data_IF_672683784667
#
_entry.id   IF_672683784667
#
_cell.length_a   1.000
_cell.length_b   1.000
_cell.length_c   1.000
_cell.angle_alpha   90.00
_cell.angle_beta   90.00
_cell.angle_gamma   90.00
#
_symmetry.space_group_name_H-M   'P 1'
#
loop_
_entity.id
_entity.type
_entity.pdbx_description
1 polymer ?
#
# COMPACT_ATOMS: atom_id res chain seq x y z
N UNK A 1 -13.91 -26.74 -37.91
CA UNK A 1 -15.05 -25.65 -37.69
C UNK A 1 -16.41 -25.31 -36.41
N UNK A 2 -15.90 -24.76 -35.47
CA UNK A 2 -16.70 -24.22 -34.73
C UNK A 2 -16.30 -22.75 -34.28
N UNK A 3 -16.11 -21.50 -35.00
CA UNK A 3 -15.43 -19.84 -34.10
C UNK A 3 -16.27 -19.80 -33.56
N UNK A 4 -15.88 -19.65 -32.05
CA UNK A 4 -16.74 -18.90 -31.23
C UNK A 4 -16.17 -17.17 -32.20
N UNK A 5 -17.58 -16.04 -31.77
CA UNK A 5 -17.27 -15.01 -32.01
C UNK A 5 -16.61 -13.85 -30.23
N UNK A 6 -14.99 -13.52 -30.97
CA UNK A 6 -14.63 -12.82 -30.13
C UNK A 6 -15.42 -11.15 -29.92
N UNK A 7 -16.32 -11.05 -28.67
CA UNK A 7 -16.81 -9.60 -28.48
C UNK A 7 -15.92 -8.52 -27.71
N UNK A 8 -15.75 -7.71 -28.95
CA UNK A 8 -14.84 -6.17 -28.57
C UNK A 8 -15.27 -6.01 -27.14
N UNK A 9 -14.49 -5.22 -26.00
CA UNK A 9 -14.46 -5.05 -25.19
C UNK A 9 -15.53 -3.71 -24.73
N UNK A 10 -16.61 -3.28 -25.59
CA UNK A 10 -17.11 -1.78 -25.61
C UNK A 10 -18.56 -2.04 -26.02
N UNK A 11 -19.50 -3.15 -26.14
CA UNK A 11 -20.67 -3.23 -26.87
C UNK A 11 -21.03 -3.19 -25.26
N UNK A 12 -22.44 -2.77 -24.89
CA UNK A 12 -23.24 -3.00 -23.97
C UNK A 12 -24.14 -4.27 -24.02
N UNK A 13 -24.04 -5.08 -22.91
CA UNK A 13 -24.55 -6.61 -22.83
C UNK A 13 -25.45 -6.39 -22.01
N UNK A 14 -26.14 -7.27 -21.53
CA UNK A 14 -27.30 -7.61 -20.72
C UNK A 14 -26.72 -7.60 -18.96
N UNK A 15 -25.78 -8.29 -19.42
CA UNK A 15 -24.71 -9.02 -17.88
C UNK A 15 -23.96 -7.53 -17.82
N UNK A 16 -23.70 -6.66 -18.63
CA UNK A 16 -22.78 -5.68 -18.15
C UNK A 16 -23.25 -5.12 -16.71
N UNK A 17 -22.25 -5.12 -15.47
CA UNK A 17 -22.62 -4.45 -13.96
C UNK A 17 -23.09 -2.90 -14.25
N UNK A 18 -22.63 -2.59 -15.12
CA UNK A 18 -22.86 -0.58 -15.33
C UNK A 18 -24.19 -0.28 -16.01
N UNK A 19 -25.21 -1.38 -16.20
CA UNK A 19 -26.40 -1.47 -16.49
C UNK A 19 -27.31 -1.14 -15.76
N UNK A 20 -27.30 -1.71 -14.34
CA UNK A 20 -27.86 -1.13 -12.96
C UNK A 20 -27.50 0.12 -12.70
N UNK A 21 -25.96 0.28 -12.65
CA UNK A 21 -25.43 1.99 -12.40
C UNK A 21 -26.21 3.11 -13.38
N UNK A 22 -26.08 2.17 -14.42
CA UNK A 22 -27.29 3.57 -15.41
C UNK A 22 -29.14 3.67 -14.94
N UNK A 23 -29.26 2.68 -14.97
CA UNK A 23 -31.07 2.41 -14.91
C UNK A 23 -31.21 3.09 -13.08
N UNK A 24 -30.16 3.29 -12.89
CA UNK A 24 -30.03 3.70 -10.91
C UNK A 24 -30.05 5.32 -11.41
N UNK A 25 -29.27 6.00 -12.39
CA UNK A 25 -29.09 7.29 -12.55
C UNK A 25 -27.39 7.64 -11.74
N UNK A 26 -26.62 6.40 -11.18
CA UNK A 26 -25.81 6.49 -10.41
C UNK A 26 -24.17 6.69 -11.24
N UNK A 27 -24.26 6.24 -12.54
CA UNK A 27 -23.56 6.13 -13.64
C UNK A 27 -22.81 7.77 -13.73
N UNK A 28 -21.34 7.89 -13.65
CA UNK A 28 -20.77 9.31 -13.45
C UNK A 28 -21.03 9.90 -15.06
N UNK A 29 -21.72 11.06 -15.10
CA UNK A 29 -22.01 12.03 -16.15
C UNK A 29 -21.43 11.99 -17.32
N UNK A 30 -20.23 11.71 -17.96
CA UNK A 30 -18.98 11.17 -18.56
C UNK A 30 -19.44 9.66 -19.15
N UNK A 31 -18.82 9.10 -18.21
CA UNK A 31 -19.61 7.58 -18.53
C UNK A 31 -20.98 7.52 -19.24
N UNK A 32 -21.73 7.51 -18.75
CA UNK A 32 -23.37 7.95 -18.99
C UNK A 32 -23.43 8.42 -20.09
N UNK A 33 -22.81 9.45 -21.06
CA UNK A 33 -22.94 9.72 -22.13
C UNK A 33 -22.55 8.51 -23.63
N UNK A 34 -21.68 8.26 -22.90
CA UNK A 34 -20.74 7.17 -23.88
C UNK A 34 -21.89 5.67 -23.70
N UNK A 35 -22.42 5.45 -22.69
CA UNK A 35 -23.47 4.37 -22.34
C UNK A 35 -24.72 4.90 -23.19
N UNK A 36 -25.13 5.06 -22.77
CA UNK A 36 -26.43 5.64 -23.65
C UNK A 36 -26.57 5.46 -25.52
N UNK A 37 -25.01 5.57 -25.97
CA UNK A 37 -24.87 5.38 -27.35
C UNK A 37 -25.13 3.64 -27.52
N UNK A 38 -24.02 3.44 -26.46
CA UNK A 38 -24.37 1.52 -26.60
C UNK A 38 -25.39 1.14 -26.47
N UNK A 39 -26.08 1.20 -25.49
CA UNK A 39 -27.64 0.93 -24.94
C UNK A 39 -28.46 1.18 -26.41
N UNK A 40 -28.46 2.23 -27.11
CA UNK A 40 -29.33 2.39 -27.87
C UNK A 40 -28.50 1.98 -29.12
N UNK A 41 -27.83 1.22 -29.32
CA UNK A 41 -27.32 -0.20 -30.36
C UNK A 41 -28.03 -1.52 -30.09
N UNK A 42 -28.17 -1.48 -28.91
CA UNK A 42 -28.67 -2.83 -28.56
C UNK A 42 -30.19 -3.71 -27.95
N UNK A 43 -31.31 -3.34 -28.71
CA UNK A 43 -32.49 -3.52 -28.93
C UNK A 43 -33.04 -4.57 -27.31
N UNK A 44 -32.18 -5.31 -27.10
CA UNK A 44 -32.27 -6.71 -25.65
C UNK A 44 -32.09 -5.41 -24.70
N UNK A 45 -31.28 -4.75 -24.51
CA UNK A 45 -30.78 -3.60 -23.19
C UNK A 45 -31.72 -2.60 -23.20
N UNK A 46 -32.22 -2.66 -24.30
CA UNK A 46 -33.36 -1.39 -24.17
C UNK A 46 -34.68 -2.03 -23.15
N UNK A 47 -34.76 -3.03 -23.94
CA UNK A 47 -35.76 -3.83 -23.04
C UNK A 47 -35.86 -3.73 -21.29
N UNK A 48 -34.89 -4.25 -21.31
CA UNK A 48 -34.24 -4.43 -20.28
C UNK A 48 -34.65 -3.30 -18.71
N UNK A 49 -33.69 -2.25 -19.49
CA UNK A 49 -34.03 -1.17 -19.11
C UNK A 49 -35.54 -0.33 -19.14
N UNK A 50 -36.37 -0.71 -20.00
CA UNK A 50 -37.55 -0.26 -20.32
C UNK A 50 -38.19 -1.30 -18.64
N UNK A 51 -38.15 -2.53 -18.61
CA UNK A 51 -39.09 -3.07 -17.82
C UNK A 51 -38.74 -2.93 -16.54
N UNK A 52 -37.17 -2.59 -15.93
CA UNK A 52 -36.48 -1.98 -14.77
C UNK A 52 -37.63 -0.31 -14.41
N UNK A 53 -37.71 0.46 -15.21
CA UNK A 53 -38.62 1.43 -15.41
C UNK A 53 -39.80 1.23 -14.97
N UNK A 54 -40.73 0.37 -15.13
CA UNK A 54 -42.08 -0.31 -15.45
C UNK A 54 -41.65 -0.45 -14.01
N UNK A 55 -40.99 -1.68 -13.21
CA UNK A 55 -40.65 -2.20 -12.11
C UNK A 55 -41.12 -0.94 -10.73
N UNK A 56 -40.18 -0.08 -10.96
CA UNK A 56 -39.62 1.01 -10.13
C UNK A 56 -41.65 1.46 -9.95
N UNK A 57 -41.58 2.17 -11.03
CA UNK A 57 -42.88 3.00 -11.00
C UNK A 57 -43.97 1.94 -10.30
N UNK A 58 -43.95 1.13 -10.49
CA UNK A 58 -45.34 0.11 -9.89
C UNK A 58 -45.05 0.30 -8.26
N UNK A 59 -43.57 -0.15 -8.14
CA UNK A 59 -43.21 0.01 -6.45
C UNK A 59 -43.69 1.44 -5.71
N UNK A 60 -43.49 2.19 -6.78
CA UNK A 60 -43.88 4.03 -5.80
C UNK A 60 -45.26 3.95 -6.14
N UNK A 61 -46.00 3.43 -6.98
CA UNK A 61 -47.58 3.32 -6.86
C UNK A 61 -48.16 2.31 -5.53
N UNK A 62 -47.37 1.05 -5.63
CA UNK A 62 -47.69 0.35 -4.37
C UNK A 62 -47.88 0.97 -2.61
N UNK A 63 -46.04 1.71 -2.84
CA UNK A 63 -46.02 3.48 -1.31
C UNK A 63 -46.75 4.05 -1.20
N UNK A 64 -47.37 4.19 -2.52
CA UNK A 64 -48.26 5.43 -2.33
C UNK A 64 -49.81 5.26 -2.01
N UNK A 65 -49.97 3.63 -2.10
CA UNK A 65 -51.58 3.30 -1.85
C UNK A 65 -51.37 2.76 -0.78
N UNK A 66 -50.37 2.31 0.51
CA UNK A 66 -50.79 1.76 1.62
C UNK A 66 -51.27 3.30 2.47
N UNK A 67 -52.49 3.38 3.30
CA UNK A 67 -53.24 4.44 4.03
C UNK A 67 -52.65 4.06 5.12
N UNK A 68 -51.78 5.31 5.89
CA UNK A 68 -50.94 5.51 6.88
C UNK A 68 -51.80 4.87 8.04
N UNK A 69 -51.99 4.40 9.06
CA UNK A 69 -52.04 3.50 10.06
C UNK A 69 -52.86 4.71 11.33
N UNK A 70 -54.28 4.60 10.64
CA UNK A 70 -55.30 5.74 11.79
C UNK A 70 -54.42 5.48 13.49
N UNK A 71 -54.34 6.33 14.17
CA UNK A 71 -54.11 6.09 15.46
C UNK A 71 -55.60 6.26 15.70
N UNK A 72 -55.65 5.22 16.71
CA UNK A 72 -57.34 5.54 17.70
C UNK A 72 -57.06 6.68 18.43
N UNK A 73 -58.05 7.65 18.59
CA UNK A 73 -57.68 8.61 20.15
C UNK A 73 -57.70 7.44 21.12
N UNK A 74 -56.70 7.78 22.39
CA UNK A 74 -56.79 6.70 23.62
C UNK A 74 -57.88 6.98 24.33
N UNK A 75 -58.72 5.25 24.75
CA UNK A 75 -59.66 5.75 25.28
C UNK A 75 -59.44 5.69 26.84
N UNK A 76 -60.09 6.87 27.34
CA UNK A 76 -60.21 7.78 28.46
C UNK A 76 -61.20 6.92 29.48
N UNK A 77 -59.80 5.61 30.05
CA UNK A 77 -60.55 5.11 31.16
C UNK A 77 -60.86 5.96 32.37
N UNK A 78 -61.97 6.06 33.11
CA UNK A 78 -62.44 6.65 34.41
C UNK A 78 -61.26 6.52 35.63
N UNK A 79 -60.59 7.71 35.92
CA UNK A 79 -59.59 7.57 36.55
C UNK A 79 -59.85 7.33 38.12
N UNK A 80 -59.60 5.89 38.22
CA UNK A 80 -59.80 6.10 40.07
C UNK A 80 -59.48 6.89 40.53
N UNK A 81 -60.34 7.42 41.70
CA UNK A 81 -59.88 8.60 42.66
C UNK A 81 -58.82 8.07 43.42
N UNK A 82 -58.14 8.90 43.60
CA UNK A 82 -56.82 8.78 44.69
C UNK A 82 -56.72 8.36 46.15
N UNK A 83 -56.67 6.98 46.47
CA UNK A 83 -57.10 6.55 47.32
C UNK A 83 -55.73 6.98 48.71
N UNK A 84 -56.63 8.37 48.75
CA UNK A 84 -55.22 8.84 50.28
C UNK A 84 -55.20 8.23 51.50
N UNK A 85 -55.40 6.93 51.56
CA UNK A 85 -54.95 6.33 52.78
C UNK A 85 -53.35 5.38 52.60
N UNK A 86 -53.03 5.86 51.68
CA UNK A 86 -51.31 5.20 50.85
C UNK A 86 -50.13 6.08 50.76
N UNK A 87 -50.28 6.81 52.01
CA UNK A 87 -49.18 7.74 52.24
C UNK A 87 -48.29 7.30 53.55
N UNK A 88 -48.14 6.08 53.32
CA UNK A 88 -46.72 5.51 54.29
C UNK A 88 -46.01 5.13 53.62
N UNK A 89 -45.38 5.46 53.52
CA UNK A 89 -43.93 5.93 52.37
C UNK A 89 -42.92 4.55 52.09
N UNK A 90 -43.00 4.82 50.65
CA UNK A 90 -41.35 3.76 50.69
C UNK A 90 -40.68 5.18 50.29
N UNK A 91 -39.51 4.82 50.66
CA UNK A 91 -38.55 5.58 51.27
C UNK A 91 -38.06 5.90 49.49
N UNK A 92 -37.87 7.10 48.72
CA UNK A 92 -36.90 7.18 47.72
C UNK A 92 -35.91 6.68 47.84
N UNK A 93 -35.31 5.85 47.44
CA UNK A 93 -33.72 5.45 46.73
C UNK A 93 -33.67 6.56 45.89
N UNK A 94 -32.51 7.98 46.14
CA UNK A 94 -31.74 8.65 45.80
C UNK A 94 -31.39 7.82 44.74
N UNK A 95 -31.36 7.94 43.03
CA UNK A 95 -30.44 6.97 42.21
C UNK A 95 -29.10 8.21 42.43
N UNK A 96 -28.83 8.23 42.80
CA UNK A 96 -27.34 8.25 43.15
C UNK A 96 -26.27 7.88 41.86
N UNK A 97 -25.95 8.76 41.01
CA UNK A 97 -25.14 8.73 39.66
C UNK A 97 -24.69 7.17 38.94
N UNK A 98 -25.31 7.52 37.95
CA UNK A 98 -25.26 6.69 36.69
C UNK A 98 -24.29 6.93 35.92
N UNK A 99 -23.78 8.24 36.08
CA UNK A 99 -21.97 9.23 35.06
C UNK A 99 -20.76 8.05 36.05
N UNK A 100 -21.13 7.46 36.94
CA UNK A 100 -19.68 6.92 37.31
C UNK A 100 -18.82 5.54 36.89
N UNK A 101 -19.90 4.56 35.98
CA UNK A 101 -19.57 3.47 35.70
C UNK A 101 -19.34 4.20 33.86
N UNK A 102 -20.22 5.13 33.26
CA UNK A 102 -19.88 5.23 32.08
C UNK A 102 -18.68 5.83 31.95
N UNK A 103 -17.78 6.52 33.23
CA UNK A 103 -16.73 6.95 33.04
C UNK A 103 -15.64 5.71 33.08
N UNK A 104 -15.75 5.21 33.88
CA UNK A 104 -14.82 3.66 33.87
C UNK A 104 -14.83 2.79 32.82
N UNK A 105 -15.96 2.72 32.36
CA UNK A 105 -15.73 1.67 30.94
C UNK A 105 -15.32 2.67 29.86
N UNK A 106 -15.81 4.20 29.43
CA UNK A 106 -14.74 5.01 28.40
C UNK A 106 -13.13 5.18 28.38
N UNK A 107 -13.13 5.01 29.71
CA UNK A 107 -11.65 5.26 30.28
C UNK A 107 -10.56 4.14 29.96
N UNK A 108 -11.43 2.44 30.49
CA UNK A 108 -11.19 1.33 29.93
C UNK A 108 -11.27 1.38 28.58
N UNK A 109 -11.74 1.05 27.62
CA UNK A 109 -11.96 1.73 25.70
C UNK A 109 -10.75 2.35 25.66
N UNK A 110 -10.74 3.52 25.84
CA UNK A 110 -9.75 4.48 25.60
C UNK A 110 -7.71 4.04 25.79
N UNK A 111 -8.05 3.28 26.94
CA UNK A 111 -6.46 2.63 27.57
C UNK A 111 -6.36 1.23 26.46
N UNK A 112 -7.16 0.63 26.27
CA UNK A 112 -7.12 -0.24 25.29
C UNK A 112 -6.74 0.22 24.04
N UNK A 113 -7.18 1.20 22.86
CA UNK A 113 -7.21 1.51 21.92
C UNK A 113 -5.96 2.30 22.03
N UNK A 114 -5.48 2.78 23.06
CA UNK A 114 -3.99 3.10 22.75
C UNK A 114 -3.21 2.57 22.75
N UNK A 115 -3.11 0.68 23.70
CA UNK A 115 -2.30 0.10 23.81
C UNK A 115 -2.40 -0.45 22.12
N UNK A 116 -3.51 -1.18 21.61
CA UNK A 116 -3.69 -1.21 19.98
C UNK A 116 -2.62 -0.37 19.21
N UNK A 117 -3.12 0.76 19.01
CA UNK A 117 -2.09 1.52 18.64
C UNK A 117 -0.38 1.60 18.44
N UNK A 118 -0.13 1.52 20.16
CA UNK A 118 1.56 1.54 20.13
C UNK A 118 1.67 0.62 20.02
N UNK A 119 0.88 -0.81 19.08
CA UNK A 119 1.85 -1.94 18.68
C UNK A 119 1.22 -2.47 17.44
N UNK A 120 0.54 -1.18 16.76
CA UNK A 120 0.46 -1.20 15.40
C UNK A 120 1.12 -0.12 14.85
N UNK A 121 1.32 0.71 15.04
CA UNK A 121 2.62 1.43 14.66
C UNK A 121 3.71 1.08 14.17
N UNK A 122 4.71 0.61 15.38
CA UNK A 122 5.79 -0.16 14.76
C UNK A 122 5.74 -0.91 13.62
N UNK A 123 4.72 -2.07 13.80
CA UNK A 123 4.65 -3.03 12.80
C UNK A 123 3.89 -2.69 11.78
N UNK A 124 3.64 -1.48 11.76
CA UNK A 124 2.94 -0.67 9.97
C UNK A 124 4.13 -0.14 9.12
N UNK A 125 5.16 0.35 10.16
CA UNK A 125 6.08 0.82 8.93
C UNK A 125 7.29 -0.63 8.30
N UNK A 126 7.47 -1.55 9.17
CA UNK A 126 8.09 -2.92 8.99
C UNK A 126 7.26 -3.69 7.83
N UNK A 127 5.95 -3.76 8.25
CA UNK A 127 4.93 -3.96 6.31
C UNK A 127 5.30 -3.18 5.18
N UNK A 128 5.30 -1.70 5.47
CA UNK A 128 5.31 -0.89 4.35
C UNK A 128 6.65 -1.11 3.87
N UNK A 129 7.97 -1.08 4.39
CA UNK A 129 8.86 -1.69 3.74
C UNK A 129 9.06 -2.79 3.14
N UNK A 130 8.92 -3.95 3.70
CA UNK A 130 8.92 -5.11 3.13
C UNK A 130 7.59 -5.13 2.08
N UNK A 131 6.58 -4.38 2.03
CA UNK A 131 5.78 -4.45 0.92
C UNK A 131 6.29 -3.38 -0.49
N UNK A 132 6.95 -2.47 0.01
CA UNK A 132 7.80 -1.91 -1.40
C UNK A 132 8.48 -2.69 -1.80
N UNK A 133 9.95 -3.14 -0.80
CA UNK A 133 10.40 -4.46 -1.31
C UNK A 133 10.25 -5.39 -2.53
N UNK A 134 9.01 -6.33 -1.89
CA UNK A 134 8.63 -7.46 -2.50
C UNK A 134 7.72 -6.63 -4.03
N UNK A 135 7.14 -5.43 -3.92
CA UNK A 135 6.58 -4.04 -4.94
C UNK A 135 8.36 -4.39 -6.31
N UNK A 136 9.22 -3.67 -5.63
CA UNK A 136 10.43 -3.29 -6.10
C UNK A 136 10.86 -5.16 -6.86
N UNK A 137 10.88 -5.80 -5.94
CA UNK A 137 11.55 -7.51 -6.42
C UNK A 137 10.26 -7.88 -7.95
N UNK A 138 9.33 -7.35 -7.68
CA UNK A 138 8.46 -7.59 -8.64
C UNK A 138 8.61 -6.61 -10.19
N UNK A 139 8.44 -5.08 -10.50
CA UNK A 139 8.95 -4.83 -11.02
C UNK A 139 10.27 -4.56 -11.74
N UNK A 140 11.15 -5.50 -11.14
CA UNK A 140 12.51 -5.31 -11.62
C UNK A 140 12.46 -6.80 -12.44
N UNK A 141 12.15 -7.71 -11.88
CA UNK A 141 11.25 -8.96 -12.79
C UNK A 141 10.40 -8.46 -14.11
N UNK A 142 10.03 -7.92 -13.90
CA UNK A 142 8.84 -7.34 -15.23
C UNK A 142 10.20 -6.69 -16.34
N UNK A 143 10.86 -5.68 -15.99
CA UNK A 143 12.01 -5.46 -16.83
C UNK A 143 12.94 -6.70 -17.19
N UNK A 144 13.12 -7.97 -16.57
CA UNK A 144 14.07 -9.03 -17.00
C UNK A 144 13.09 -9.61 -18.44
N UNK A 145 12.01 -10.04 -17.65
CA UNK A 145 11.28 -10.48 -18.44
C UNK A 145 10.61 -9.75 -19.86
N UNK A 146 10.27 -8.83 -20.19
CA UNK A 146 10.46 -7.71 -21.05
C UNK A 146 11.98 -7.23 -21.89
N UNK A 147 13.12 -7.68 -21.23
CA UNK A 147 14.11 -8.03 -21.49
C UNK A 147 14.41 -9.25 -22.49
N UNK A 148 13.52 -10.28 -22.05
CA UNK A 148 13.71 -11.68 -22.54
C UNK A 148 12.43 -11.63 -24.04
N UNK A 149 11.24 -11.08 -23.54
CA UNK A 149 10.46 -10.47 -24.59
C UNK A 149 11.21 -9.99 -26.16
N UNK A 150 11.77 -8.45 -25.60
CA UNK A 150 12.62 -8.20 -26.69
C UNK A 150 13.61 -8.47 -27.59
N UNK A 151 14.40 -9.86 -26.58
CA UNK A 151 15.16 -10.32 -27.31
C UNK A 151 15.41 -11.69 -28.07
N UNK A 152 14.06 -11.80 -28.23
CA UNK A 152 13.38 -12.94 -29.00
C UNK A 152 12.92 -12.26 -30.44
N UNK A 153 13.17 -10.98 -30.43
CA UNK A 153 12.80 -10.32 -32.03
C UNK A 153 14.21 -9.46 -32.19
N UNK A 154 15.18 -10.30 -31.46
CA UNK A 154 16.43 -9.18 -31.95
C UNK A 154 17.60 -9.98 -31.40
N UNK A 155 17.47 -10.94 -32.29
CA UNK A 155 18.64 -11.85 -31.95
C UNK A 155 19.20 -12.70 -31.35
N UNK A 156 18.47 -12.82 -29.92
CA UNK A 156 18.74 -12.84 -28.53
C UNK A 156 19.84 -11.71 -28.28
N UNK A 157 19.91 -10.83 -28.64
CA UNK A 157 20.33 -9.58 -28.02
C UNK A 157 19.57 -8.67 -27.31
N UNK A 158 19.66 -8.27 -25.89
CA UNK A 158 19.15 -7.45 -24.82
C UNK A 158 19.07 -5.79 -25.82
N UNK A 159 18.25 -4.85 -25.03
CA UNK A 159 18.45 -3.55 -26.08
C UNK A 159 19.98 -2.83 -25.10
N UNK A 160 20.71 -2.39 -26.71
CA UNK A 160 21.78 -1.74 -26.50
C UNK A 160 21.82 -0.56 -27.09
N UNK A 161 21.69 -0.04 -25.73
CA UNK A 161 20.85 1.98 -26.06
C UNK A 161 22.26 2.75 -25.60
N UNK A 162 22.29 4.52 -25.72
CA UNK A 162 22.52 5.53 -25.17
C UNK A 162 22.66 5.41 -23.98
N UNK A 163 21.68 5.39 -22.91
CA UNK A 163 21.52 5.61 -21.66
C UNK A 163 20.26 4.69 -21.02
N UNK A 164 19.64 4.99 -19.89
CA UNK A 164 18.85 4.11 -19.18
C UNK A 164 17.40 4.53 -19.57
N UNK A 165 17.19 6.02 -19.93
CA UNK A 165 15.55 6.37 -21.07
C UNK A 165 15.44 5.47 -22.12
N UNK A 166 16.88 5.44 -23.08
CA UNK A 166 16.73 4.92 -24.25
C UNK A 166 16.41 3.14 -24.04
N UNK A 167 16.90 2.67 -23.24
CA UNK A 167 16.84 1.40 -22.92
C UNK A 167 15.57 0.92 -22.14
N UNK A 168 14.66 1.87 -21.24
CA UNK A 168 13.31 2.21 -21.32
C UNK A 168 12.35 1.48 -22.74
N UNK A 169 13.18 3.27 -22.95
CA UNK A 169 12.06 2.87 -24.18
C UNK A 169 12.03 1.70 -25.71
N UNK A 170 13.37 1.12 -26.21
CA UNK A 170 13.37 -0.03 -26.36
C UNK A 170 12.49 -1.27 -26.20
N UNK A 171 12.66 -1.22 -24.12
CA UNK A 171 12.10 -2.45 -23.94
C UNK A 171 10.32 -2.17 -24.05
N UNK A 172 9.99 -0.90 -24.14
CA UNK A 172 8.97 -0.43 -24.12
C UNK A 172 8.18 -0.76 -25.61
N UNK A 173 9.10 -0.31 -26.15
CA UNK A 173 8.40 -0.12 -27.98
C UNK A 173 8.81 -2.21 -28.45
N UNK A 174 10.01 -2.22 -27.98
CA UNK A 174 10.18 -4.26 -28.10
C UNK A 174 9.68 -5.15 -27.28
N UNK A 175 9.47 -4.99 -26.24
CA UNK A 175 9.04 -5.99 -24.96
C UNK A 175 8.23 -5.48 -24.40
N UNK A 176 7.25 -4.54 -24.49
CA UNK A 176 5.76 -4.24 -24.29
C UNK A 176 5.82 -3.41 -22.88
N UNK A 177 6.90 -3.20 -22.43
CA UNK A 177 6.50 -2.78 -20.96
C UNK A 177 6.55 -0.92 -20.95
N UNK A 178 5.88 -0.93 -21.14
CA UNK A 178 5.30 0.93 -21.62
C UNK A 178 4.82 1.76 -20.02
N UNK A 179 4.92 0.97 -18.82
CA UNK A 179 4.96 1.31 -17.32
C UNK A 179 6.02 1.95 -17.17
N UNK A 180 5.53 3.46 -17.34
CA UNK A 180 6.80 3.60 -16.54
C UNK A 180 7.34 3.77 -14.83
N UNK A 181 6.18 3.01 -14.15
CA UNK A 181 6.28 3.05 -12.11
C UNK A 181 7.34 2.05 -12.44
N UNK A 182 7.25 0.68 -12.90
CA UNK A 182 8.42 -0.04 -13.10
C UNK A 182 9.52 0.23 -13.05
N UNK A 183 10.21 1.62 -13.53
CA UNK A 183 11.46 1.91 -13.33
C UNK A 183 11.82 2.50 -12.20
N UNK A 184 10.76 2.83 -11.27
CA UNK A 184 10.72 3.06 -9.82
C UNK A 184 10.94 2.44 -8.82
N UNK A 185 11.52 2.14 -7.73
CA UNK A 185 11.36 1.46 -6.43
C UNK A 185 10.15 1.42 -5.61
N UNK A 186 9.19 2.47 -5.96
CA UNK A 186 8.39 2.91 -5.02
C UNK A 186 8.54 3.80 -4.11
N UNK A 187 10.13 4.23 -3.41
CA UNK A 187 10.14 5.28 -2.62
C UNK A 187 10.76 6.32 -3.05
N UNK A 188 11.10 6.51 -4.12
CA UNK A 188 11.32 7.47 -4.99
C UNK A 188 10.55 8.14 -5.71
N UNK A 189 9.16 7.41 -5.40
CA UNK A 189 7.94 8.06 -6.34
C UNK A 189 7.63 9.55 -6.19
N UNK A 190 8.42 10.58 -6.54
CA UNK A 190 7.61 11.47 -6.44
C UNK A 190 6.67 11.92 -8.05
N UNK A 191 5.58 11.13 -7.68
CA UNK A 191 4.52 11.33 -8.69
C UNK A 191 5.05 11.73 -10.35
N UNK A 192 5.13 10.79 -10.44
CA UNK A 192 4.73 10.67 -12.19
C UNK A 192 3.17 10.35 -12.02
N UNK A 193 2.17 11.49 -12.25
CA UNK A 193 1.19 10.44 -12.31
C UNK A 193 1.04 9.76 -13.51
N UNK A 194 0.31 8.58 -13.55
CA UNK A 194 0.18 7.86 -14.76
C UNK A 194 0.79 8.02 -15.76
N UNK A 195 2.31 7.94 -15.90
CA UNK A 195 3.28 8.07 -17.01
C UNK A 195 3.32 6.89 -17.65
N UNK A 196 3.66 6.80 -18.88
CA UNK A 196 4.22 5.80 -19.87
C UNK A 196 5.41 6.01 -20.15
N UNK A 197 6.12 5.07 -20.64
CA UNK A 197 7.56 5.43 -21.22
C UNK A 197 7.52 5.95 -22.39
N UNK A 198 6.65 5.24 -23.28
CA UNK A 198 6.58 6.33 -24.25
C UNK A 198 5.41 7.45 -24.66
N UNK A 199 5.67 8.53 -25.59
CA UNK A 199 5.04 9.52 -25.60
C UNK A 199 3.50 9.14 -25.91
N UNK A 200 2.50 9.36 -25.50
CA UNK A 200 1.27 9.18 -25.40
C UNK A 200 0.73 8.81 -26.78
N UNK A 201 1.18 9.62 -28.03
CA UNK A 201 0.53 9.52 -29.08
C UNK A 201 1.48 8.68 -30.26
N UNK A 202 2.87 8.08 -29.42
CA UNK A 202 3.31 7.53 -30.44
C UNK A 202 2.64 5.69 -30.44
N UNK A 203 2.63 5.31 -31.69
CA UNK A 203 2.49 4.00 -32.14
C UNK A 203 3.02 3.19 -32.53
N UNK A 204 3.63 2.13 -31.69
CA UNK A 204 4.78 1.48 -32.10
C UNK A 204 4.63 0.58 -33.16
N UNK A 205 5.41 0.21 -33.89
CA UNK A 205 5.26 -0.16 -35.60
C UNK A 205 5.28 -1.79 -35.21
N UNK A 206 4.75 -2.90 -36.04
CA UNK A 206 4.56 -4.25 -36.10
C UNK A 206 5.80 -4.39 -36.68
N UNK A 207 6.76 -3.87 -37.04
CA UNK A 207 8.14 -3.92 -38.00
C UNK A 207 9.14 -3.47 -36.66
N UNK A 208 9.22 -2.95 -35.54
CA UNK A 208 10.50 -2.19 -34.69
C UNK A 208 11.67 -2.85 -34.70
N UNK A 209 12.72 -1.95 -35.30
CA UNK A 209 13.92 -2.18 -34.95
C UNK A 209 14.70 -1.90 -34.44
N UNK A 210 16.02 -2.44 -33.68
CA UNK A 210 16.94 -1.64 -32.80
C UNK A 210 17.19 -0.76 -33.89
N UNK A 211 17.06 0.40 -33.05
CA UNK A 211 17.82 2.11 -33.32
C UNK A 211 16.58 2.76 -34.32
N UNK A 212 15.00 2.40 -34.34
CA UNK A 212 14.21 3.26 -34.56
C UNK A 212 14.14 3.87 -33.74
N UNK A 213 13.75 5.45 -34.17
CA UNK A 213 13.20 6.48 -33.21
C UNK A 213 12.62 6.30 -31.80
N UNK A 214 12.61 6.39 -30.62
CA UNK A 214 11.65 5.63 -29.46
C UNK A 214 11.54 7.14 -29.12
N UNK A 215 10.33 7.98 -29.13
CA UNK A 215 10.38 9.14 -28.67
C UNK A 215 9.05 9.14 -26.99
N UNK A 216 10.28 8.85 -26.30
CA UNK A 216 10.05 8.89 -24.77
C UNK A 216 9.02 9.62 -24.54
N UNK A 217 8.23 9.57 -23.47
CA UNK A 217 7.26 10.78 -22.61
C UNK A 217 8.35 11.56 -22.19
N UNK A 218 7.88 13.04 -22.18
CA UNK A 218 8.66 14.41 -21.56
C UNK A 218 8.73 13.86 -20.09
N UNK A 219 7.89 13.41 -19.21
CA UNK A 219 8.17 13.41 -17.86
C UNK A 219 8.71 12.22 -17.29
N UNK A 220 8.48 10.85 -18.06
CA UNK A 220 9.32 9.86 -18.29
C UNK A 220 11.04 10.44 -17.70
N UNK A 221 11.41 11.42 -19.48
CA UNK A 221 12.61 11.76 -19.42
C UNK A 221 13.31 12.58 -18.53
N UNK A 222 12.24 13.09 -17.79
CA UNK A 222 12.28 13.71 -16.44
C UNK A 222 12.70 13.19 -15.15
N UNK A 223 12.14 11.79 -15.51
CA UNK A 223 12.19 10.95 -14.36
C UNK A 223 13.58 10.73 -13.53
N UNK A 224 13.87 10.29 -12.45
CA UNK A 224 15.19 10.07 -11.64
C UNK A 224 14.54 8.43 -11.49
N UNK A 225 15.23 8.33 -12.45
CA UNK A 225 15.14 6.12 -12.42
C UNK A 225 15.60 5.83 -11.27
N UNK A 226 14.94 4.67 -10.73
CA UNK A 226 15.20 4.01 -9.68
C UNK A 226 16.40 2.32 -9.35
N UNK A 227 17.02 2.46 -10.60
CA UNK A 227 17.49 1.22 -11.32
C UNK A 227 18.46 1.35 -12.21
N UNK A 228 19.25 0.54 -12.38
CA UNK A 228 20.68 0.39 -13.35
C UNK A 228 20.50 -0.61 -14.69
N UNK A 229 20.74 -0.85 -15.17
CA UNK A 229 21.14 -1.97 -16.38
C UNK A 229 22.39 -1.43 -17.13
N UNK A 230 22.78 -3.00 -17.64
CA UNK A 230 23.88 -3.21 -18.77
C UNK A 230 23.13 -2.54 -20.00
N UNK A 231 24.25 -1.61 -20.76
CA UNK A 231 23.92 -1.05 -21.80
C UNK A 231 24.41 -1.23 -22.91
N UNK A 232 24.29 -2.92 -23.37
CA UNK A 232 25.19 -3.79 -24.33
C UNK A 232 25.85 -4.67 -24.01
N UNK A 233 25.93 -5.66 -25.11
CA UNK A 233 27.21 -6.70 -24.88
C UNK A 233 25.85 -8.07 -24.17
N UNK A 234 24.78 -7.72 -23.55
CA UNK A 234 24.65 -9.24 -23.20
C UNK A 234 23.39 -9.99 -24.31
N UNK A 235 23.10 -11.04 -23.92
CA UNK A 235 22.56 -11.83 -24.53
C UNK A 235 21.35 -12.62 -23.86
N UNK A 236 20.58 -13.08 -24.45
CA UNK A 236 19.51 -14.02 -23.49
C UNK A 236 20.12 -15.46 -23.57
N UNK A 237 21.24 -15.68 -23.97
CA UNK A 237 21.71 -16.93 -23.96
C UNK A 237 22.77 -17.30 -22.71
N UNK A 238 23.80 -16.06 -22.09
CA UNK A 238 23.87 -15.92 -21.30
C UNK A 238 24.14 -16.50 -20.43
N UNK A 239 24.78 -17.01 -19.28
CA UNK A 239 25.07 -17.97 -17.96
C UNK A 239 23.76 -17.09 -17.26
N UNK A 240 22.90 -17.78 -16.58
CA UNK A 240 21.97 -17.63 -15.72
C UNK A 240 22.14 -16.65 -14.84
N UNK A 241 23.41 -17.01 -14.40
CA UNK A 241 23.93 -15.89 -13.14
C UNK A 241 24.28 -14.50 -13.40
N UNK A 242 23.80 -14.11 -14.72
CA UNK A 242 24.55 -12.90 -15.36
C UNK A 242 23.73 -11.65 -14.98
N UNK A 243 23.73 -10.89 -13.93
CA UNK A 243 22.67 -9.91 -13.65
C UNK A 243 22.57 -8.83 -15.00
N UNK A 244 21.22 -8.57 -15.33
CA UNK A 244 20.44 -7.79 -16.05
C UNK A 244 19.71 -6.72 -15.48
N UNK A 245 19.68 -6.40 -14.77
CA UNK A 245 19.42 -5.26 -13.86
C UNK A 245 19.15 -5.02 -12.64
N UNK A 246 19.59 -3.80 -11.80
CA UNK A 246 19.36 -3.93 -10.29
C UNK A 246 19.07 -2.63 -9.99
N UNK A 247 19.08 -2.61 -8.66
CA UNK A 247 18.97 -1.26 -8.03
C UNK A 247 19.27 -0.35 -8.01
N UNK A 248 19.52 0.77 -8.44
CA UNK A 248 20.44 1.79 -8.40
C UNK A 248 21.51 2.39 -7.30
N UNK A 249 23.00 2.45 -7.69
CA UNK A 249 23.62 2.48 -6.77
C UNK A 249 24.78 1.74 -6.01
N UNK A 250 24.22 0.62 -6.93
CA UNK A 250 25.29 -0.61 -6.45
C UNK A 250 26.90 0.03 -6.80
N UNK A 251 27.93 0.48 -5.63
CA UNK A 251 29.74 0.75 -5.79
C UNK A 251 30.35 -0.73 -5.84
N UNK A 252 31.57 -0.37 -7.07
CA UNK A 252 32.06 -1.36 -7.01
C UNK A 252 33.35 -2.09 -6.12
N UNK A 253 32.56 -1.81 -5.23
CA UNK A 253 33.33 -2.28 -3.43
C UNK A 253 32.07 -3.53 -2.94
N UNK A 254 31.08 -3.34 -3.99
CA UNK A 254 30.20 -4.43 -3.68
C UNK A 254 28.86 -3.98 -2.55
N UNK A 255 29.33 -2.68 -2.13
CA UNK A 255 27.95 -1.72 -0.90
C UNK A 255 26.95 -0.87 -1.70
N UNK A 256 25.55 -1.21 -1.72
CA UNK A 256 24.85 0.10 -1.99
C UNK A 256 24.83 1.25 -1.41
N UNK A 257 25.54 2.36 -1.78
CA UNK A 257 25.25 3.98 -1.59
C UNK A 257 23.94 4.21 -0.91
N UNK A 258 24.31 5.30 0.36
CA UNK A 258 23.43 5.86 1.43
C UNK A 258 22.71 6.10 0.39
N UNK A 259 22.43 7.14 -0.78
CA UNK A 259 21.40 7.41 -1.71
C UNK A 259 20.55 6.66 -2.46
N UNK A 260 21.22 5.18 -2.33
CA UNK A 260 20.55 4.50 -2.95
C UNK A 260 18.85 4.25 -2.17
N UNK A 261 18.01 3.63 -3.35
CA UNK A 261 16.48 3.31 -2.94
C UNK A 261 15.77 3.05 -1.36
N UNK A 262 17.19 2.08 -1.09
CA UNK A 262 17.05 1.42 0.46
C UNK A 262 18.51 1.71 1.02
N UNK A 263 18.99 2.96 0.92
CA UNK A 263 20.21 3.31 1.22
C UNK A 263 21.31 2.03 1.39
N UNK A 264 21.94 2.26 2.12
CA UNK A 264 23.19 1.03 2.61
C UNK A 264 22.24 -0.19 3.27
N UNK A 265 21.04 -0.48 2.94
CA UNK A 265 20.44 -2.15 3.50
C UNK A 265 20.54 -3.22 2.74
N UNK A 266 20.64 -2.61 1.22
CA UNK A 266 21.06 -3.24 0.14
C UNK A 266 20.29 -2.89 -1.32
N UNK A 267 19.67 -3.87 -2.43
CA UNK A 267 19.43 -3.73 -3.48
C UNK A 267 18.95 -5.08 -3.88
N UNK A 268 17.95 -5.02 -4.98
CA UNK A 268 17.60 -6.05 -5.53
C UNK A 268 18.88 -6.16 -7.10
N UNK A 269 18.47 -7.50 -7.07
CA UNK A 269 19.24 -7.67 -8.35
C UNK A 269 18.97 -8.93 -9.03
N UNK A 270 18.27 -8.57 -10.43
CA UNK A 270 17.89 -9.57 -11.55
C UNK A 270 18.69 -10.38 -12.48
N UNK A 271 18.79 -11.83 -12.68
CA UNK A 271 19.48 -12.28 -13.27
C UNK A 271 19.23 -13.31 -14.71
N UNK A 272 20.05 -13.29 -15.71
CA UNK A 272 19.87 -14.15 -16.93
C UNK A 272 18.54 -15.11 -16.62
N UNK A 273 18.34 -15.96 -15.66
CA UNK A 273 17.66 -16.99 -15.15
C UNK A 273 16.44 -16.74 -14.71
N UNK A 274 16.20 -15.45 -14.96
CA UNK A 274 15.02 -14.75 -14.35
C UNK A 274 15.15 -14.35 -12.80
N UNK A 275 15.40 -14.80 -11.84
CA UNK A 275 15.28 -15.14 -10.69
C UNK A 275 16.11 -13.50 -10.31
N UNK A 276 15.61 -13.13 -9.08
CA UNK A 276 15.14 -11.88 -8.34
C UNK A 276 15.64 -11.89 -7.16
N UNK A 277 17.01 -11.15 -6.67
CA UNK A 277 17.27 -11.87 -5.37
C UNK A 277 17.92 -10.35 -4.56
N UNK A 278 17.61 -10.26 -3.21
CA UNK A 278 18.13 -9.14 -2.54
C UNK A 278 19.35 -9.66 -2.24
N UNK A 279 19.91 -8.32 -1.98
CA UNK A 279 21.81 -8.28 -1.46
C UNK A 279 21.81 -7.20 -0.52
N UNK A 280 22.31 -7.52 0.51
CA UNK A 280 22.70 -6.93 1.50
C UNK A 280 23.76 -5.88 1.44
N UNK A 281 24.49 -6.68 0.68
CA UNK A 281 25.74 -6.37 0.20
C UNK A 281 26.93 -7.41 -0.91
N UNK A 282 27.61 -7.34 -1.28
CA UNK A 282 28.55 -8.58 -2.66
C UNK A 282 29.49 -8.65 -1.67
N UNK A 283 30.43 -7.94 -0.46
CA UNK A 283 30.99 -7.93 -0.01
C UNK A 283 31.52 -9.25 0.84
N UNK A 284 30.03 -9.64 1.34
CA UNK A 284 30.29 -11.01 1.99
C UNK A 284 30.25 -11.74 0.90
N UNK A 285 31.54 -13.42 1.33
CA UNK A 285 31.86 -14.02 0.30
C UNK A 285 30.21 -14.80 0.07
N UNK A 286 29.51 -14.98 1.02
CA UNK A 286 27.89 -15.71 0.48
C UNK A 286 27.30 -14.94 -0.06
N UNK A 287 27.47 -13.60 -0.62
CA UNK A 287 26.44 -12.48 -1.42
C UNK A 287 27.18 -12.46 -2.78
N UNK A 288 28.42 -12.69 -2.79
CA UNK A 288 28.91 -12.50 -3.97
C UNK A 288 28.66 -13.05 -5.10
N UNK A 289 28.70 -11.82 -6.72
CA UNK A 289 28.48 -12.56 -7.76
C UNK A 289 29.57 -13.71 -8.33
N UNK A 290 28.53 -14.27 -9.20
CA UNK A 290 29.97 -15.10 -10.14
C UNK A 290 30.31 -14.37 -11.18
N UNK A 291 31.76 -14.03 -11.28
CA UNK A 291 32.50 -13.63 -12.28
C UNK A 291 32.17 -13.79 -13.61
N UNK A 292 32.00 -13.52 -15.21
CA UNK A 292 31.76 -13.64 -15.94
C UNK A 292 32.11 -14.60 -16.86
N UNK A 293 33.19 -14.72 -16.48
CA UNK A 293 34.47 -15.62 -16.41
C UNK A 293 34.82 -16.65 -16.09
N UNK A 294 33.39 -17.01 -15.38
CA UNK A 294 33.22 -18.39 -14.92
C UNK A 294 34.47 -18.43 -13.37
N UNK A 295 35.08 -17.92 -13.34
CA UNK A 295 36.55 -17.80 -12.35
C UNK A 295 36.39 -16.93 -11.00
N UNK A 296 35.22 -18.11 -10.38
CA UNK A 296 35.16 -17.92 -9.15
C UNK A 296 34.06 -16.66 -8.71
N UNK A 297 34.20 -15.64 -7.56
CA UNK A 297 33.06 -15.10 -7.19
C UNK A 297 33.59 -13.28 -7.23
N UNK A 298 32.76 -12.37 -6.92
CA UNK A 298 33.45 -10.98 -6.84
C UNK A 298 32.54 -10.10 -6.15
N UNK A 299 32.67 -8.94 -5.70
CA UNK A 299 31.94 -7.97 -5.32
C UNK A 299 31.50 -6.79 -6.12
N UNK A 300 32.26 -7.02 -7.14
CA UNK A 300 32.20 -5.69 -8.28
C UNK A 300 31.21 -6.25 -9.70
N UNK A 301 29.98 -5.53 -9.37
CA UNK A 301 29.14 -6.24 -10.44
C UNK A 301 29.81 -5.71 -12.14
N UNK A 302 30.32 -5.04 -12.19
CA UNK A 302 31.08 -4.88 -13.40
C UNK A 302 31.86 -6.05 -14.02
N UNK A 303 32.48 -6.92 -13.04
CA UNK A 303 33.04 -8.91 -13.20
C UNK A 303 32.13 -9.74 -13.34
N UNK A 304 30.84 -9.24 -13.25
CA UNK A 304 30.19 -10.10 -13.23
C UNK A 304 29.15 -9.85 -14.51
N UNK A 305 29.57 -8.81 -15.37
CA UNK A 305 29.37 -8.60 -16.85
C UNK A 305 30.38 -8.83 -17.81
N UNK A 306 30.14 -9.00 -18.97
CA UNK A 306 30.87 -8.85 -20.36
C UNK A 306 31.89 -7.80 -20.25
N UNK A 307 32.70 -8.39 -20.70
CA UNK A 307 34.29 -7.24 -20.80
C UNK A 307 33.59 -5.74 -21.66
N UNK A 308 33.76 -4.70 -21.18
CA UNK A 308 33.14 -3.57 -22.15
C UNK A 308 31.49 -2.86 -22.47
N UNK A 309 31.07 -3.93 -21.15
CA UNK A 309 29.85 -3.59 -21.00
C UNK A 309 29.47 -2.30 -20.08
N UNK A 310 28.92 -1.75 -20.81
CA UNK A 310 28.76 0.16 -20.13
C UNK A 310 27.13 -0.20 -18.89
N UNK A 311 27.82 0.58 -17.93
CA UNK A 311 26.04 0.99 -16.94
C UNK A 311 25.55 1.90 -17.27
N UNK A 312 24.37 1.64 -17.24
CA UNK A 312 22.99 2.89 -17.68
C UNK A 312 22.49 2.97 -16.21
N UNK A 313 22.64 3.98 -15.65
CA UNK A 313 22.22 4.47 -14.30
C UNK A 313 21.69 6.16 -14.24
N UNK A 314 20.47 6.40 -13.27
CA UNK A 314 20.52 7.71 -12.82
C UNK A 314 21.56 7.90 -11.99
N UNK A 315 22.48 8.98 -12.26
CA UNK A 315 23.61 9.67 -10.87
C UNK A 315 23.24 10.57 -10.73
N UNK A 316 22.75 10.56 -9.25
CA UNK A 316 22.20 12.14 -8.74
C UNK A 316 23.57 13.07 -8.43
N UNK A 317 22.85 14.12 -8.41
CA UNK A 317 23.92 15.05 -7.96
C UNK A 317 24.58 15.17 -6.50
N UNK A 318 25.40 15.98 -6.16
CA UNK A 318 25.34 16.05 -5.08
C UNK A 318 24.38 16.22 -3.97
N UNK A 319 24.13 17.22 -4.43
CA UNK A 319 22.81 18.01 -3.40
C UNK A 319 21.60 16.91 -3.18
N UNK A 320 20.99 16.02 -4.47
CA UNK A 320 20.51 14.67 -4.41
C UNK A 320 20.72 13.97 -3.37
N UNK A 321 21.90 13.62 -3.72
CA UNK A 321 22.82 12.23 -3.03
C UNK A 321 22.48 12.49 -1.05
N UNK A 322 23.32 14.11 -0.70
CA UNK A 322 22.69 14.40 0.94
C UNK A 322 21.40 14.29 0.89
N UNK A 323 20.19 14.90 0.18
CA UNK A 323 19.15 14.69 0.30
C UNK A 323 18.57 13.45 0.62
N UNK A 324 18.52 12.20 -0.64
CA UNK A 324 18.46 11.05 -0.36
C UNK A 324 19.01 10.02 0.62
N UNK A 325 20.26 9.84 0.90
CA UNK A 325 20.97 9.78 2.18
C UNK A 325 20.21 9.96 3.67
N UNK A 326 19.36 11.40 3.81
CA UNK A 326 18.85 11.95 4.69
C UNK A 326 17.34 10.82 5.17
N UNK A 327 16.85 10.93 3.54
CA UNK A 327 14.98 10.77 3.35
C UNK A 327 15.63 9.30 4.16
N UNK A 328 16.59 8.19 3.20
CA UNK A 328 16.78 6.45 3.98
C UNK A 328 16.49 6.66 5.29
N UNK A 329 17.84 7.49 5.91
CA UNK A 329 17.52 7.16 6.92
C UNK A 329 16.68 7.26 8.14
N UNK A 330 15.74 7.93 7.37
CA UNK A 330 14.13 8.62 8.22
C UNK A 330 13.31 7.38 8.16
N UNK A 331 13.52 6.74 7.21
CA UNK A 331 13.08 5.27 6.92
C UNK A 331 13.73 4.21 8.05
N UNK A 332 14.91 4.26 7.77
CA UNK A 332 15.84 3.29 8.81
C UNK A 332 15.26 3.28 10.19
N UNK A 333 14.92 4.95 10.63
CA UNK A 333 14.38 5.29 11.41
C UNK A 333 12.90 4.79 12.09
N UNK A 334 12.34 4.01 10.96
CA UNK A 334 11.03 3.23 11.38
C UNK A 334 11.26 1.61 11.92
N UNK A 335 12.60 1.29 11.57
CA UNK A 335 13.15 -0.14 12.09
C UNK A 335 13.84 -0.06 13.52
N UNK A 336 14.73 0.91 13.58
CA UNK A 336 15.23 1.23 14.31
C UNK A 336 14.73 1.09 16.35
N UNK A 337 15.01 0.36 16.86
CA UNK A 337 14.27 0.29 18.33
C UNK A 337 13.87 1.63 19.47
N UNK A 338 14.38 2.65 18.65
CA UNK A 338 13.76 4.14 19.28
C UNK A 338 12.67 4.06 18.99
N UNK A 339 11.40 3.91 18.52
CA UNK A 339 10.45 3.75 18.55
C UNK A 339 9.89 3.47 19.85
N UNK A 340 9.92 2.36 20.75
CA UNK A 340 9.84 1.62 21.96
C UNK A 340 10.08 2.97 23.18
N UNK A 341 11.24 3.40 22.78
CA UNK A 341 11.15 4.88 24.26
C UNK A 341 10.67 5.76 23.78
N UNK A 342 9.80 6.32 22.83
CA UNK A 342 9.02 7.18 22.69
C UNK A 342 7.79 6.45 23.13
N UNK A 343 7.12 5.66 22.88
CA UNK A 343 5.88 4.60 23.31
C UNK A 343 5.99 4.23 25.02
N UNK A 344 6.73 4.11 25.16
CA UNK A 344 6.83 3.65 26.84
C UNK A 344 6.35 4.57 27.72
N UNK A 345 5.88 5.81 27.74
CA UNK A 345 5.68 6.42 28.88
C UNK A 345 4.05 6.28 28.14
N UNK A 346 3.41 6.14 27.15
CA UNK A 346 2.04 6.16 26.45
C UNK A 346 1.60 5.07 26.65
N UNK A 347 2.72 3.79 26.70
CA UNK A 347 1.86 2.51 27.44
C UNK A 347 1.89 2.48 28.39
N UNK A 348 2.90 3.30 29.47
CA UNK A 348 3.04 2.87 31.13
C UNK A 348 1.36 4.18 31.26
N UNK A 349 1.04 5.16 30.76
CA UNK A 349 -0.37 6.15 31.07
C UNK A 349 -1.25 4.78 30.90
N UNK A 350 -1.37 4.37 29.69
CA UNK A 350 -2.63 3.31 29.35
C UNK A 350 -2.84 2.25 30.53
N UNK A 351 -1.66 1.32 30.91
CA UNK A 351 -1.29 0.89 31.65
C UNK A 351 -2.06 0.81 33.13
N UNK A 352 -1.72 2.36 33.74
CA UNK A 352 -2.12 3.04 34.74
C UNK A 352 -3.54 3.15 34.57
N UNK A 353 -3.96 3.49 33.60
CA UNK A 353 -5.37 4.16 33.54
C UNK A 353 -5.91 2.99 33.58
N UNK A 354 -5.66 1.78 32.87
CA UNK A 354 -6.46 0.08 33.02
C UNK A 354 -6.59 -0.12 34.56
N UNK A 355 -5.07 -0.02 35.70
CA UNK A 355 -5.26 -0.47 37.01
C UNK A 355 -5.96 0.39 37.75
N UNK A 356 -6.42 2.11 37.32
CA UNK A 356 -7.08 3.16 38.38
C UNK A 356 -8.79 2.49 37.99
N UNK A 357 -9.14 2.19 36.99
CA UNK A 357 -10.66 1.97 36.45
C UNK A 357 -10.78 0.30 37.37
N UNK A 358 -9.96 -0.73 37.19
CA UNK A 358 -10.06 -1.99 37.62
C UNK A 358 -10.00 -1.81 38.94
N UNK A 359 -9.49 -0.64 39.99
CA UNK A 359 -9.72 -0.32 40.96
C UNK A 359 -11.02 -0.16 41.44
N UNK A 360 -11.36 0.90 40.72
CA UNK A 360 -12.69 1.61 40.65
C UNK A 360 -13.76 0.49 40.86
N UNK A 361 -13.61 -0.11 39.39
CA UNK A 361 -14.57 -1.55 39.36
C UNK A 361 -14.30 -2.66 40.42
N UNK A 362 -13.44 -2.70 41.62
CA UNK A 362 -13.61 -3.62 42.58
C UNK A 362 -14.04 -2.97 43.91
N UNK A 363 -14.19 -1.78 43.86
CA UNK A 363 -14.74 -1.13 45.16
C UNK A 363 -16.29 -0.47 44.53
N UNK A 364 -16.52 -0.77 43.72
CA UNK A 364 -18.23 -0.61 43.15
C UNK A 364 -18.46 -2.28 43.22
N UNK A 365 -18.03 -3.10 42.92
CA UNK A 365 -18.31 -4.41 43.50
C UNK A 365 -18.46 -4.34 44.95
N UNK A 366 -18.15 -3.86 45.76
CA UNK A 366 -17.77 -4.22 46.95
C UNK A 366 -16.79 -5.17 47.34
N UNK A 367 -16.44 -5.37 46.77
CA UNK A 367 -15.44 -6.27 47.16
C UNK A 367 -13.43 -6.06 47.73
N UNK A 368 -14.06 -4.74 47.65
CA UNK A 368 -12.20 -4.11 48.48
C UNK A 368 -12.77 -2.41 49.15
N UNK A 369 -12.76 -2.00 50.60
CA UNK A 369 -12.90 -1.63 51.67
C UNK A 369 -11.70 0.35 50.94
N UNK A 370 -12.29 1.36 51.37
CA UNK A 370 -11.98 2.45 50.53
C UNK A 370 -10.36 2.55 51.14
N UNK A 371 -10.41 2.25 52.12
CA UNK A 371 -8.65 2.42 52.48
C UNK A 371 -7.65 1.40 52.19
N UNK A 372 -8.12 0.25 51.38
CA UNK A 372 -7.99 -0.41 51.31
C UNK A 372 -8.04 -0.17 49.16
N UNK A 373 -8.46 0.81 48.24
CA UNK A 373 -8.73 1.15 48.14
C UNK A 373 -7.25 2.12 47.18
N UNK A 374 -7.42 3.24 48.31
CA UNK A 374 -6.54 4.18 48.47
C UNK A 374 -5.07 3.49 48.86
N UNK A 375 -4.70 2.54 49.54
CA UNK A 375 -2.81 1.88 49.97
C UNK A 375 -2.63 1.73 48.82
N UNK A 376 -3.68 0.36 47.60
CA UNK A 376 -3.23 0.44 46.51
C UNK A 376 -2.82 1.08 44.86
N UNK A 377 -3.35 2.37 45.26
CA UNK A 377 -2.95 3.56 44.51
C UNK A 377 -1.75 4.39 44.94
N UNK A 378 -1.80 4.41 46.75
CA UNK A 378 -0.54 4.67 46.78
C UNK A 378 0.67 4.20 46.41
N UNK A 379 0.39 2.72 46.09
CA UNK A 379 1.52 1.50 46.52
C UNK A 379 1.84 1.53 44.69
N UNK A 380 1.26 1.55 43.78
CA UNK A 380 1.00 2.23 42.60
C UNK A 380 1.90 3.04 41.83
N UNK A 381 1.77 4.41 42.66
CA UNK A 381 2.50 5.69 42.46
C UNK A 381 3.79 5.62 42.55
N UNK A 382 4.02 5.04 44.26
CA UNK A 382 5.44 4.64 44.40
C UNK A 382 6.27 3.61 43.72
N UNK A 383 5.14 2.49 43.12
CA UNK A 383 6.22 1.42 42.04
C UNK A 383 6.61 2.37 40.98
N UNK A 384 5.79 2.72 40.69
CA UNK A 384 5.66 3.67 39.12
C UNK A 384 7.04 5.05 39.15
N UNK A 385 6.87 5.98 40.34
CA UNK A 385 8.33 6.42 40.83
C UNK A 385 9.35 5.65 40.50
N UNK A 386 9.54 4.23 41.29
CA UNK A 386 10.93 4.00 41.54
C UNK A 386 11.29 3.21 40.40
N UNK A 387 10.36 2.98 38.88
CA UNK A 387 10.61 2.26 37.89
C UNK A 387 11.08 3.91 36.92
N UNK A 388 10.88 4.88 37.16
CA UNK A 388 11.35 6.11 36.37
C UNK A 388 13.15 6.39 36.58
N UNK A 389 13.40 6.60 37.41
CA UNK A 389 15.08 6.55 37.17
C UNK A 389 15.60 5.42 36.33
N UNK A 390 14.98 4.13 36.14
CA UNK A 390 15.39 2.92 35.60
C UNK A 390 15.01 2.88 34.08
N UNK A 391 14.11 3.78 33.75
CA UNK A 391 14.00 4.28 32.16
C UNK A 391 14.94 5.54 31.61
N UNK A 392 15.49 5.90 32.90
CA UNK A 392 16.60 7.18 32.36
C UNK A 392 18.08 6.84 32.10
N UNK A 393 18.64 5.25 32.86
CA UNK A 393 19.84 4.53 32.54
C UNK A 393 19.64 3.94 31.00
N UNK A 394 18.56 3.61 30.63
CA UNK A 394 19.09 2.78 29.02
C UNK A 394 19.55 3.76 28.09
N UNK A 395 19.42 4.99 28.43
CA UNK A 395 20.01 5.68 27.69
C UNK A 395 21.43 5.35 26.54
#
# INVERSE_FOLDING_TARGET
MTTLPRTTPTDATPDDPRLTAYTSGDLPHAEAAHFVIDTARNPEVQDDVARTHEFIAALEDALASEPLPQVDPPILLPRPAPNLARLTEPKHHPRRFALFPALASALAMAACLVMIAALLIPTLGKVRESSARSAAASNIRQIGQASFIYATDNQDKLPDAADLHAYAGQLAAGGGLNDASVWLAGIDERNLGYTTVLSPDFRVSNNFKPGDPVPLNPAFQSAKLSLAVPLGGITATMPSTTPIAWTRGLQPDGTWAAHSPWGSSGGHIVFAGGNVAWYKNLRDQANQLLRYDGKGTTSDIREALPPGTRIGEYLPTEAEQLAWSQQTKNMGNYSDNRQFENYAPLILLAAAGLGIAALIYLRLTGRISTMAMLGLVVVGFALLALFIPFLGRVR
#
